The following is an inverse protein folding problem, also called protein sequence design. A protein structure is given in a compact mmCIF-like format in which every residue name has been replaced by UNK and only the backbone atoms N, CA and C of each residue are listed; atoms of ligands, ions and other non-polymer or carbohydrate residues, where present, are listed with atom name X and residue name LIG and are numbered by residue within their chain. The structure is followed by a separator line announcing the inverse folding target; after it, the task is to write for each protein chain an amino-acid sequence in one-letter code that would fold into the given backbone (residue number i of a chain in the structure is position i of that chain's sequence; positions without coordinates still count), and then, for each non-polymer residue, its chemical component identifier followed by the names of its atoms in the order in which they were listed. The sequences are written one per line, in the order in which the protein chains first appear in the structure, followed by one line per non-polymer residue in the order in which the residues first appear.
data_IF_209699360386
#
_entry.id   IF_209699360386
#
_cell.length_a   1.000
_cell.length_b   1.000
_cell.length_c   1.000
_cell.angle_alpha   90.00
_cell.angle_beta   90.00
_cell.angle_gamma   90.00
#
_symmetry.space_group_name_H-M   'P 1'
#
loop_
_entity.id
_entity.type
_entity.pdbx_description
1 polymer ?
#
# COMPACT_ATOMS: atom_id res chain seq x y z
N UNK A 1 8.92 7.09 -5.49
CA UNK A 1 8.81 5.69 -4.67
C UNK A 1 9.41 6.20 -2.97
N UNK A 2 7.82 6.20 -2.31
CA UNK A 2 8.00 6.03 -0.81
C UNK A 2 8.47 5.13 -0.47
N UNK A 3 9.50 4.47 0.52
CA UNK A 3 9.52 3.30 1.80
C UNK A 3 7.90 2.97 2.47
N UNK A 4 7.77 1.91 2.37
CA UNK A 4 6.51 1.49 3.30
C UNK A 4 6.77 1.79 4.36
N UNK A 5 8.04 2.16 5.02
CA UNK A 5 7.90 3.05 6.01
C UNK A 5 7.71 4.42 6.33
N UNK A 6 7.52 4.68 4.84
CA UNK A 6 6.68 6.55 4.70
C UNK A 6 5.56 6.72 5.06
N UNK A 7 4.93 7.46 5.46
CA UNK A 7 4.00 7.66 6.42
C UNK A 7 3.55 8.66 5.17
N UNK A 8 1.98 8.18 4.11
CA UNK A 8 1.53 9.47 3.57
C UNK A 8 0.43 9.63 3.90
N UNK A 9 0.35 11.50 4.28
CA UNK A 9 -0.53 12.14 5.07
C UNK A 9 -1.53 12.68 3.68
N UNK A 10 -2.87 13.03 4.14
CA UNK A 10 -3.99 13.51 3.50
C UNK A 10 -3.27 14.50 2.42
N UNK A 11 -2.36 15.41 3.23
CA UNK A 11 -1.98 16.67 2.36
C UNK A 11 -1.10 16.16 1.10
N UNK A 12 -0.65 15.43 1.12
CA UNK A 12 0.23 14.90 0.55
C UNK A 12 0.31 14.91 -0.52
N UNK A 13 0.96 15.39 -1.84
CA UNK A 13 1.03 15.28 -3.09
C UNK A 13 1.74 14.40 -4.05
N UNK A 14 1.60 13.85 -4.89
CA UNK A 14 2.38 12.84 -5.81
C UNK A 14 3.23 13.51 -6.26
N UNK A 15 4.49 12.68 -6.17
CA UNK A 15 5.57 13.49 -6.74
C UNK A 15 5.98 13.09 -8.15
N UNK A 16 6.33 14.47 -8.88
CA UNK A 16 6.51 14.11 -10.69
C UNK A 16 7.03 13.15 -11.07
N UNK A 17 5.78 11.80 -11.12
CA UNK A 17 6.65 10.84 -11.46
C UNK A 17 5.95 10.29 -12.45
N UNK A 18 6.62 10.03 -13.82
CA UNK A 18 6.19 9.85 -15.56
C UNK A 18 4.93 8.62 -15.14
N UNK A 19 3.27 9.51 -15.35
CA UNK A 19 2.44 8.40 -15.35
C UNK A 19 3.04 7.10 -16.57
N UNK A 20 2.58 6.14 -16.37
CA UNK A 20 2.31 4.99 -17.01
C UNK A 20 3.72 3.80 -16.56
N UNK A 21 4.31 4.35 -15.85
CA UNK A 21 5.65 3.22 -15.42
C UNK A 21 4.72 2.23 -14.76
N UNK A 22 5.31 0.50 -15.20
CA UNK A 22 4.85 -0.53 -14.11
C UNK A 22 5.47 -0.62 -12.68
N UNK A 23 4.66 -0.75 -11.97
CA UNK A 23 5.10 -1.15 -10.71
C UNK A 23 5.68 -2.13 -10.84
N UNK A 24 7.07 -2.42 -10.10
CA UNK A 24 7.87 -3.39 -9.99
C UNK A 24 7.83 -3.98 -8.42
N UNK A 25 7.28 -5.14 -8.13
CA UNK A 25 7.54 -5.69 -6.69
C UNK A 25 8.44 -6.82 -6.60
N UNK A 26 9.35 -7.15 -5.39
CA UNK A 26 10.35 -8.62 -5.43
C UNK A 26 9.53 -9.29 -4.38
N UNK A 27 9.51 -10.43 -4.40
CA UNK A 27 9.15 -11.28 -3.44
C UNK A 27 9.74 -12.76 -3.37
N UNK A 28 10.14 -13.48 -2.06
CA UNK A 28 10.28 -14.77 -2.34
C UNK A 28 8.67 -15.48 -2.30
N UNK A 29 8.83 -16.90 -2.19
CA UNK A 29 8.21 -17.95 -2.38
C UNK A 29 7.08 -17.75 -0.63
N UNK A 30 5.85 -17.88 -0.21
CA UNK A 30 5.69 -17.99 1.24
C UNK A 30 5.35 -16.67 2.01
N UNK A 31 6.18 -15.60 1.36
CA UNK A 31 6.60 -13.91 2.09
C UNK A 31 5.18 -13.77 1.71
N UNK A 32 4.50 -12.25 2.35
CA UNK A 32 3.54 -11.48 2.04
C UNK A 32 4.30 -10.05 1.36
N UNK A 33 4.15 -9.93 -0.20
CA UNK A 33 4.51 -8.98 -0.18
C UNK A 33 3.41 -7.47 -0.02
N UNK A 34 3.92 -6.27 0.18
CA UNK A 34 2.99 -5.19 0.68
C UNK A 34 3.48 -3.52 -0.14
N UNK A 35 2.46 -3.07 -0.80
CA UNK A 35 2.84 -1.97 -0.85
C UNK A 35 1.80 -0.96 -0.81
N UNK A 36 2.32 0.80 -1.03
CA UNK A 36 1.31 1.46 -0.90
C UNK A 36 0.63 2.02 -2.03
N UNK A 37 -0.90 2.04 -2.11
CA UNK A 37 -1.31 2.65 -3.14
C UNK A 37 -2.03 4.48 -2.51
N UNK A 38 -1.57 5.57 -3.67
CA UNK A 38 -2.15 6.79 -2.96
C UNK A 38 -3.16 7.50 -4.01
N UNK A 39 -4.39 7.79 -3.68
CA UNK A 39 -4.85 8.40 -5.04
C UNK A 39 -5.53 9.47 -4.14
N UNK A 40 -5.21 10.56 -5.39
CA UNK A 40 -5.77 11.80 -5.12
C UNK A 40 -6.18 12.29 -6.26
N UNK A 41 -7.16 13.44 -6.08
CA UNK A 41 -8.02 13.93 -6.66
C UNK A 41 -8.25 15.36 -6.53
N UNK A 42 -8.75 16.52 -7.79
CA UNK A 42 -8.89 17.70 -7.40
C UNK A 42 -10.54 17.84 -7.33
N UNK A 43 -11.44 16.49 -7.41
CA UNK A 43 -12.55 16.70 -7.17
C UNK A 43 -12.74 15.31 -6.35
N UNK A 44 -13.86 15.73 -5.12
CA UNK A 44 -14.37 14.72 -4.41
C UNK A 44 -14.94 13.20 -5.24
N UNK A 45 -13.98 12.19 -4.45
CA UNK A 45 -13.65 11.09 -5.06
C UNK A 45 -15.06 10.00 -4.07
N UNK A 46 -15.81 9.24 -4.36
CA UNK A 46 -16.48 8.16 -4.07
C UNK A 46 -16.78 6.92 -4.33
N UNK A 47 -17.08 5.93 -3.43
CA UNK A 47 -16.92 4.84 -3.73
C UNK A 47 -15.96 3.89 -4.51
N UNK A 48 -14.34 4.57 -4.09
CA UNK A 48 -13.08 4.28 -4.80
C UNK A 48 -12.29 2.96 -4.29
N UNK A 49 -12.27 1.98 -4.83
CA UNK A 49 -12.22 0.70 -4.75
C UNK A 49 -11.00 -0.14 -5.52
N UNK A 50 -10.19 -0.27 -4.62
CA UNK A 50 -8.92 -1.09 -5.63
C UNK A 50 -8.78 -2.58 -5.77
N UNK A 51 -8.32 -3.30 -6.48
CA UNK A 51 -8.23 -4.83 -6.67
C UNK A 51 -6.92 -4.69 -7.60
N UNK A 52 -6.45 -5.82 -7.71
CA UNK A 52 -4.87 -6.61 -7.88
C UNK A 52 -5.62 -7.98 -8.66
N UNK A 53 -5.59 -7.78 -9.79
CA UNK A 53 -5.58 -9.69 -10.67
C UNK A 53 -3.88 -9.77 -11.10
N UNK A 54 -4.44 -11.13 -10.88
CA UNK A 54 -3.02 -11.59 -11.69
C UNK A 54 -2.85 -13.10 -10.60
N UNK A 55 -1.54 -13.86 -11.11
CA UNK A 55 -1.05 -14.93 -10.99
C UNK A 55 -1.19 -15.15 -9.04
N UNK A 56 -1.49 -16.17 -8.39
CA UNK A 56 -1.30 -16.17 -6.69
C UNK A 56 -2.79 -16.23 -5.90
N UNK A 57 -2.80 -16.31 -4.43
CA UNK A 57 -3.96 -15.74 -4.04
C UNK A 57 -4.28 -14.46 -4.01
N UNK A 58 -5.78 -14.07 -3.57
CA UNK A 58 -6.43 -12.64 -3.71
C UNK A 58 -5.66 -11.82 -2.62
N UNK A 59 -4.90 -10.49 -3.26
CA UNK A 59 -4.73 -9.54 -2.55
C UNK A 59 -5.63 -9.00 -1.09
N UNK A 60 -4.72 -8.81 -0.16
CA UNK A 60 -6.01 -7.97 1.08
C UNK A 60 -5.72 -6.67 0.81
N UNK A 61 -6.36 -5.49 0.18
CA UNK A 61 -7.01 -4.48 -0.19
C UNK A 61 -7.19 -3.51 1.30
N UNK A 62 -6.93 -2.96 2.01
CA UNK A 62 -6.91 -1.95 3.31
C UNK A 62 -7.11 -0.57 3.15
N UNK A 63 -8.09 0.08 3.17
CA UNK A 63 -7.93 1.41 2.84
C UNK A 63 -7.18 2.26 4.46
N UNK A 64 -5.96 2.82 4.16
CA UNK A 64 -5.79 3.75 5.80
C UNK A 64 -6.59 4.48 6.22
N UNK A 65 -7.30 4.45 7.98
CA UNK A 65 -7.70 5.62 8.34
C UNK A 65 -6.87 6.61 8.75
N UNK A 66 -7.05 7.33 9.52
CA UNK A 66 -6.58 8.77 9.71
C UNK A 66 -7.07 9.52 11.49
N UNK A 67 -5.99 8.90 12.53
CA UNK A 67 -6.29 9.51 13.88
C UNK A 67 -5.90 10.98 14.17
N UNK A 68 -6.85 11.45 14.49
CA UNK A 68 -6.52 12.91 14.86
C UNK A 68 -5.39 13.24 15.99
N UNK A 69 -4.02 13.71 15.97
CA UNK A 69 -3.26 13.54 17.04
C UNK A 69 -3.33 15.09 17.78
N UNK A 70 -3.99 15.43 18.75
CA UNK A 70 -4.21 16.46 18.85
C UNK A 70 -3.25 16.93 20.33
N UNK A 71 -2.30 16.40 21.31
CA UNK A 71 -1.56 16.46 21.64
C UNK A 71 -0.18 15.59 21.12
N UNK A 72 0.54 16.58 20.85
CA UNK A 72 2.49 16.64 20.37
C UNK A 72 2.82 15.65 21.82
N UNK A 73 3.30 13.93 21.26
CA UNK A 73 4.21 13.39 22.58
C UNK A 73 5.17 14.08 22.78
N UNK A 74 5.50 14.31 23.67
CA UNK A 74 7.02 14.70 24.16
C UNK A 74 8.05 14.77 23.37
N UNK A 75 8.74 16.35 23.69
CA UNK A 75 9.71 17.01 22.95
C UNK A 75 10.89 16.06 22.28
N UNK A 76 10.61 15.05 22.04
CA UNK A 76 11.69 14.23 21.12
C UNK A 76 11.36 13.90 19.78
N UNK A 77 9.55 14.33 19.47
CA UNK A 77 9.46 13.86 18.04
C UNK A 77 9.06 15.40 17.08
N UNK A 78 9.54 15.11 16.13
CA UNK A 78 9.21 16.49 15.45
C UNK A 78 7.90 16.55 14.34
N UNK A 79 7.19 15.37 15.13
CA UNK A 79 5.95 14.81 14.54
C UNK A 79 4.91 16.27 15.64
N UNK A 80 4.56 16.93 15.18
CA UNK A 80 3.35 18.13 15.96
C UNK A 80 2.11 17.19 15.88
N UNK A 81 1.10 18.05 16.03
CA UNK A 81 -0.15 17.80 16.02
C UNK A 81 -0.88 17.39 14.33
N UNK A 82 -2.00 16.37 14.46
CA UNK A 82 -2.91 16.63 13.01
C UNK A 82 -3.34 14.98 12.53
N UNK A 83 -3.72 14.90 11.46
CA UNK A 83 -3.69 13.73 10.62
C UNK A 83 -2.55 12.66 10.48
N UNK A 84 -3.00 11.98 11.31
CA UNK A 84 -2.25 10.70 10.88
C UNK A 84 -2.46 9.43 10.49
N UNK A 85 -1.70 8.43 9.40
CA UNK A 85 -2.09 7.78 8.56
C UNK A 85 -1.65 6.48 9.64
N UNK A 86 -2.72 5.52 10.27
CA UNK A 86 -2.25 4.75 11.17
C UNK A 86 -3.19 3.53 11.40
N UNK A 87 -4.55 3.68 11.40
CA UNK A 87 -4.69 2.16 11.41
C UNK A 87 -5.44 1.86 10.08
N UNK A 88 -5.12 0.02 10.12
CA UNK A 88 -5.44 -0.38 8.90
C UNK A 88 -6.64 -1.22 9.26
N UNK A 89 -8.25 -1.00 9.34
CA UNK A 89 -9.30 -1.41 9.68
C UNK A 89 -9.71 -2.78 8.81
N UNK A 90 -9.96 -3.56 9.30
CA UNK A 90 -10.83 -4.19 8.52
C UNK A 90 -11.70 -4.19 7.24
N UNK A 91 -12.57 -4.49 6.08
CA UNK A 91 -13.35 -3.91 5.23
C UNK A 91 -14.67 -4.03 5.72
N UNK A 92 -14.57 -5.11 6.65
CA UNK A 92 -15.66 -5.35 7.37
C UNK A 92 -16.21 -4.55 8.81
N UNK A 93 -14.92 -3.78 9.05
CA UNK A 93 -15.36 -3.25 10.60
C UNK A 93 -16.16 -2.22 10.17
N UNK A 94 -17.11 -1.43 11.53
CA UNK A 94 -17.72 -0.58 11.53
C UNK A 94 -16.78 0.66 11.71
N UNK A 95 -16.07 1.27 11.11
CA UNK A 95 -14.83 2.19 11.17
C UNK A 95 -15.82 3.05 10.48
N UNK A 96 -16.32 4.52 11.18
CA UNK A 96 -16.70 6.07 10.42
C UNK A 96 -15.19 5.95 10.07
N UNK A 97 -15.27 6.64 9.09
CA UNK A 97 -13.42 7.43 8.96
C UNK A 97 -13.97 8.71 9.14
N UNK A 98 -13.28 9.15 9.86
CA UNK A 98 -13.66 10.90 10.26
C UNK A 98 -13.70 11.55 9.15
N UNK A 99 -13.50 11.14 7.92
CA UNK A 99 -13.40 12.34 6.91
C UNK A 99 -13.94 12.12 5.83
N UNK A 100 -15.51 11.39 6.45
CA UNK A 100 -16.40 11.17 5.32
C UNK A 100 -16.94 9.89 4.54
N UNK A 101 -16.38 8.92 5.68
CA UNK A 101 -16.43 7.68 5.11
C UNK A 101 -15.48 6.83 3.42
N UNK A 102 -16.34 6.89 3.14
CA UNK A 102 -15.73 6.34 1.27
C UNK A 102 -15.30 7.08 0.15
N UNK A 103 -15.74 8.42 0.94
CA UNK A 103 -14.79 9.17 -0.21
C UNK A 103 -13.41 9.63 0.26
N UNK A 104 -13.20 10.25 -0.66
CA UNK A 104 -11.26 10.65 -0.83
C UNK A 104 -12.16 12.70 -0.86
N UNK A 105 -11.88 13.43 -0.45
CA UNK A 105 -12.05 15.08 -0.37
C UNK A 105 -11.51 15.57 -1.52
N UNK A 106 -11.74 15.95 -2.18
CA UNK A 106 -11.13 17.04 -3.16
C UNK A 106 -9.30 17.88 -2.23
N UNK A 107 -8.83 17.27 -3.11
CA UNK A 107 -7.13 17.70 -2.42
C UNK A 107 -6.56 16.72 -1.08
N UNK A 108 -7.44 16.22 -1.12
CA UNK A 108 -7.11 15.19 0.11
C UNK A 108 -6.43 13.79 -0.64
N UNK A 109 -5.30 13.25 -0.31
CA UNK A 109 -5.05 12.05 -0.71
C UNK A 109 -5.21 10.64 0.10
N UNK A 110 -6.49 9.47 -0.33
CA UNK A 110 -6.59 8.61 0.54
C UNK A 110 -5.03 7.37 0.13
N UNK A 111 -5.36 6.60 0.98
CA UNK A 111 -4.52 5.42 0.83
C UNK A 111 -4.76 3.93 1.02
N UNK A 112 -4.33 3.36 -0.21
CA UNK A 112 -5.26 1.99 0.07
C UNK A 112 -3.20 1.00 0.30
N UNK A 113 -3.64 0.07 1.81
CA UNK A 113 -2.95 -0.62 1.75
C UNK A 113 -2.80 -2.11 1.36
N UNK A 114 -1.79 -2.56 0.19
CA UNK A 114 -2.25 -4.04 -0.78
C UNK A 114 -1.10 -5.28 -0.15
N UNK A 115 -1.60 -6.06 0.54
CA UNK A 115 -0.96 -7.15 0.26
C UNK A 115 -1.03 -8.20 -0.25
N UNK A 116 -0.49 -8.67 -0.63
CA UNK A 116 0.18 -9.78 -1.57
C UNK A 116 0.44 -11.25 -0.95
N UNK A 117 -0.23 -12.54 -0.29
CA UNK A 117 0.24 -13.53 0.05
C UNK A 117 0.73 -13.82 -1.36
N UNK A 118 1.94 -14.37 -0.85
CA UNK A 118 3.11 -15.09 -2.32
C UNK A 118 2.54 -16.84 -2.08
N UNK A 119 1.87 -17.44 -3.33
CA UNK A 119 1.68 -19.05 -2.79
C UNK A 119 3.27 -19.81 -2.52
N UNK A 120 3.59 -20.47 -1.77
CA UNK A 120 4.45 -21.58 -1.62
C UNK A 120 5.22 -22.48 -2.98
N UNK A 121 3.93 -22.84 -3.65
CA UNK A 121 4.63 -23.43 -4.91
C UNK A 121 4.30 -22.67 -6.39
N UNK A 122 4.13 -21.66 -6.20
CA UNK A 122 4.27 -20.86 -7.73
C UNK A 122 5.44 -20.11 -8.13
N UNK A 123 5.40 -20.76 -9.35
CA UNK A 123 6.94 -20.45 -9.84
C UNK A 123 8.16 -19.20 -10.41
N UNK A 124 8.58 -19.37 -9.72
CA UNK A 124 9.68 -18.48 -9.87
C UNK A 124 10.13 -17.66 -10.92
N UNK A 125 10.82 -16.26 -11.44
CA UNK A 125 10.42 -15.27 -12.14
C UNK A 125 9.58 -14.17 -12.45
N UNK A 126 9.12 -13.41 -13.56
CA UNK A 126 8.48 -12.40 -13.29
C UNK A 126 6.72 -12.54 -13.92
N UNK A 127 5.97 -12.31 -12.86
CA UNK A 127 4.58 -12.51 -13.04
C UNK A 127 3.90 -10.78 -13.94
N UNK A 128 2.87 -10.79 -14.13
CA UNK A 128 2.16 -9.37 -14.25
C UNK A 128 0.92 -9.44 -14.18
N UNK A 129 0.42 -8.24 -13.19
CA UNK A 129 -0.90 -8.37 -12.69
C UNK A 129 -0.75 -6.95 -13.46
N UNK A 130 -2.48 -6.99 -13.36
CA UNK A 130 -3.38 -5.82 -13.44
C UNK A 130 -3.98 -5.09 -11.93
N UNK A 131 -3.50 -3.92 -12.16
CA UNK A 131 -3.91 -2.86 -10.48
C UNK A 131 -4.92 -2.35 -11.27
N UNK A 132 -6.20 -2.57 -10.45
CA UNK A 132 -7.44 -1.37 -10.95
C UNK A 132 -7.89 -0.66 -10.04
N UNK A 133 -8.07 0.56 -10.30
CA UNK A 133 -8.65 1.70 -9.65
C UNK A 133 -10.19 2.24 -9.61
N UNK A 134 -10.84 1.77 -9.16
CA UNK A 134 -12.29 1.91 -9.72
C UNK A 134 -12.75 3.27 -8.80
N UNK A 135 -14.06 3.68 -9.26
CA UNK A 135 -14.33 5.55 -9.32
C UNK A 135 -13.65 6.26 -9.79
N UNK A 136 -12.67 6.23 -10.48
CA UNK A 136 -11.75 7.48 -10.38
C UNK A 136 -11.29 7.22 -12.11
N UNK A 137 -12.14 6.65 -12.89
CA UNK A 137 -12.11 6.78 -14.69
C UNK A 137 -10.22 6.05 -14.83
N UNK A 138 -9.46 5.43 -13.81
CA UNK A 138 -8.19 5.05 -14.38
C UNK A 138 -8.20 3.87 -15.03
N UNK A 139 -7.15 4.04 -16.22
CA UNK A 139 -7.38 2.21 -16.52
C UNK A 139 -6.12 1.40 -15.75
N UNK A 140 -6.82 0.10 -16.23
CA UNK A 140 -6.04 -0.69 -15.38
C UNK A 140 -4.36 -0.71 -15.36
N UNK A 141 -3.53 -0.43 -14.60
CA UNK A 141 -1.96 -0.45 -14.04
C UNK A 141 -0.99 -1.71 -14.18
N UNK A 142 -0.18 -1.97 -15.01
CA UNK A 142 0.80 -3.14 -14.57
C UNK A 142 1.31 -2.50 -13.70
N UNK A 143 1.45 -4.15 -12.90
CA UNK A 143 2.48 -4.36 -12.22
C UNK A 143 3.27 -5.38 -12.17
N UNK A 144 4.69 -5.82 -12.20
CA UNK A 144 5.62 -6.61 -12.14
C UNK A 144 5.87 -7.35 -11.21
N UNK A 145 5.53 -8.16 -10.62
CA UNK A 145 5.77 -9.09 -9.49
C UNK A 145 7.33 -10.44 -9.93
N UNK A 146 8.02 -10.22 -9.80
CA UNK A 146 9.37 -10.87 -9.50
C UNK A 146 9.22 -11.71 -8.21
N UNK A 147 9.45 -13.14 -8.59
CA UNK A 147 9.23 -13.89 -7.52
C UNK A 147 11.10 -14.83 -7.53
N UNK A 148 11.43 -14.66 -6.47
CA UNK A 148 12.70 -15.39 -6.26
C UNK A 148 12.55 -16.22 -6.00
N UNK A 149 13.46 -17.28 -6.63
CA UNK A 149 14.08 -18.83 -6.48
C UNK A 149 14.04 -19.57 -5.23
N UNK A 150 13.66 -18.56 -4.33
CA UNK A 150 13.71 -19.37 -3.03
C UNK A 150 12.04 -19.21 -2.32
N UNK A 151 11.96 -20.41 -1.14
CA UNK A 151 10.89 -20.25 -0.01
C UNK A 151 11.71 -19.57 1.03
N UNK A 152 10.30 -18.88 1.84
CA UNK A 152 10.87 -18.48 3.41
C UNK A 152 10.02 -20.06 4.11
N UNK A 153 10.77 -20.09 5.04
CA UNK A 153 10.22 -21.02 6.20
C UNK A 153 9.21 -20.67 6.82
N UNK A 154 8.48 -21.37 6.88
CA UNK A 154 7.34 -21.39 7.60
C UNK A 154 7.48 -20.95 9.28
N UNK A 155 6.98 -19.53 9.48
CA UNK A 155 6.66 -18.83 10.71
C UNK A 155 6.74 -19.85 11.85
N UNK A 156 6.24 -21.07 12.15
CA UNK A 156 5.70 -22.08 12.89
C UNK A 156 6.28 -22.25 14.25
N UNK A 157 7.61 -22.00 14.34
CA UNK A 157 8.55 -22.19 15.21
C UNK A 157 9.34 -21.09 15.56
N UNK A 158 9.53 -20.33 16.23
CA UNK A 158 10.05 -19.39 17.17
C UNK A 158 11.83 -19.19 16.62
N UNK A 159 12.59 -19.66 16.13
CA UNK A 159 14.02 -19.26 15.79
C UNK A 159 13.65 -17.47 14.96
N UNK A 160 14.16 -16.56 16.17
CA UNK A 160 14.20 -15.62 15.49
C UNK A 160 15.67 -16.00 14.72
N UNK A 161 15.85 -15.32 13.08
CA UNK A 161 17.01 -15.51 12.59
C UNK A 161 17.40 -14.15 12.33
N UNK A 162 18.19 -13.87 13.06
CA UNK A 162 19.08 -12.37 12.95
C UNK A 162 19.68 -12.57 12.08
N UNK A 163 18.68 -11.57 10.70
CA UNK A 163 19.52 -10.93 9.32
C UNK A 163 20.57 -10.09 9.69
N UNK A 164 21.80 -10.70 10.01
CA UNK A 164 22.92 -9.48 9.82
C UNK A 164 22.87 -8.92 9.12
N UNK A 165 22.46 -8.98 7.82
CA UNK A 165 22.95 -8.09 6.92
C UNK A 165 21.27 -7.39 6.22
N UNK A 166 21.31 -6.03 6.27
CA UNK A 166 20.12 -6.03 5.60
C UNK A 166 19.88 -5.99 4.47
N UNK A 167 19.14 -6.73 3.82
CA UNK A 167 18.32 -7.02 2.43
C UNK A 167 17.40 -5.92 2.42
N UNK A 168 17.61 -5.00 2.04
CA UNK A 168 16.57 -3.92 1.71
C UNK A 168 15.49 -4.59 0.42
N UNK A 169 14.74 -5.28 1.50
CA UNK A 169 13.24 -5.01 0.65
C UNK A 169 12.65 -3.67 0.21
N UNK A 170 13.02 -3.07 -0.88
CA UNK A 170 11.83 -2.54 -1.27
C UNK A 170 10.77 -2.26 -1.45
N UNK A 171 10.07 -1.59 -0.20
CA UNK A 171 8.47 -1.88 -0.15
C UNK A 171 8.32 -0.08 -1.04
N UNK A 172 7.56 -0.43 -1.89
CA UNK A 172 7.11 0.91 -3.33
C UNK A 172 5.57 1.40 -3.00
N UNK A 173 5.78 2.88 -2.48
CA UNK A 173 4.16 3.72 -2.88
C UNK A 173 4.40 3.89 -4.16
N UNK A 174 3.00 3.46 -5.00
CA UNK A 174 2.62 3.90 -6.17
C UNK A 174 1.70 4.98 -5.53
N UNK A 175 2.25 6.53 -6.61
CA UNK A 175 1.11 7.67 -6.66
C UNK A 175 0.58 7.70 -7.78
N UNK A 176 -1.12 7.07 -7.82
CA UNK A 176 -1.93 7.74 -8.80
C UNK A 176 -2.23 9.09 -8.78
N UNK A 177 -1.66 9.70 -10.33
CA UNK A 177 -1.73 11.07 -10.11
C UNK A 177 -3.16 11.01 -11.15
N UNK A 178 -4.33 11.38 -11.34
CA UNK A 178 -5.75 11.67 -11.93
C UNK A 178 -4.96 13.00 -13.02
N UNK A 179 -4.72 13.06 -14.00
CA UNK A 179 -4.43 14.07 -14.67
C UNK A 179 -5.72 14.90 -14.76
#
# INVERSE_FOLDING_TARGET
FADVGDKVFLSDTAPAVACGAALHISAARGERATFQIAVRSTAALAGVAVSLDGPGAAADVRRAAFTNVTTAANNLSSAGTGMYPDPLPHPNDTIIFPQGGDTIQRGETGVFWVTIPIPTDIAAGLHTMQLTVEGVGFSPHPVVLHIWDFTLPDAGHGKQIRCDESVILTDCVCFIGIC
#
